data_IF_619398350392
#
_entry.id   IF_619398350392
#
_cell.length_a   1.000
_cell.length_b   1.000
_cell.length_c   1.000
_cell.angle_alpha   90.00
_cell.angle_beta   90.00
_cell.angle_gamma   90.00
#
_symmetry.space_group_name_H-M   'P 1'
#
loop_
_entity.id
_entity.type
_entity.pdbx_description
1 polymer ?
#
# COMPACT_ATOMS: atom_id res chain seq x y z
N UNK A 1 -66.63 -53.25 -1.26
CA UNK A 1 -65.56 -52.34 -0.03
C UNK A 1 -64.23 -51.99 -0.82
N UNK A 2 -64.02 -50.69 -0.39
CA UNK A 2 -62.76 -50.07 -1.37
C UNK A 2 -61.76 -50.22 0.06
N UNK A 3 -61.00 -50.24 -0.34
CA UNK A 3 -59.11 -50.36 0.71
C UNK A 3 -58.21 -49.47 0.39
N UNK A 4 -57.82 -48.32 0.54
CA UNK A 4 -57.02 -47.41 0.01
C UNK A 4 -55.36 -48.16 0.97
N UNK A 5 -54.29 -47.66 0.00
CA UNK A 5 -53.34 -47.84 0.44
C UNK A 5 -52.22 -46.90 0.06
N UNK A 6 -51.85 -46.15 1.21
CA UNK A 6 -50.96 -44.96 1.08
C UNK A 6 -49.76 -45.13 1.13
N UNK A 7 -49.32 -43.73 -0.15
CA UNK A 7 -47.61 -43.66 -0.34
C UNK A 7 -47.71 -42.82 1.20
N UNK A 8 -45.88 -43.74 1.26
CA UNK A 8 -45.08 -42.94 2.27
C UNK A 8 -44.00 -41.95 0.94
N UNK A 9 -44.29 -40.77 1.23
CA UNK A 9 -43.21 -39.42 0.84
C UNK A 9 -42.41 -39.27 1.44
N UNK A 10 -40.69 -40.04 0.96
CA UNK A 10 -39.61 -39.44 1.80
C UNK A 10 -38.94 -38.21 1.64
N UNK A 11 -38.67 -37.18 2.68
CA UNK A 11 -38.33 -35.97 2.62
C UNK A 11 -36.80 -35.98 2.94
N UNK A 12 -36.06 -35.48 1.94
CA UNK A 12 -34.86 -35.30 1.75
C UNK A 12 -34.35 -34.03 2.03
N UNK A 13 -33.64 -34.33 3.55
CA UNK A 13 -33.11 -32.96 4.20
C UNK A 13 -31.82 -32.72 3.45
N UNK A 14 -31.63 -31.28 2.97
CA UNK A 14 -30.78 -30.81 2.32
C UNK A 14 -30.46 -30.00 3.17
N UNK A 15 -29.01 -29.97 3.89
CA UNK A 15 -28.59 -29.06 4.49
C UNK A 15 -27.63 -28.16 4.01
N UNK A 16 -28.01 -26.42 4.24
CA UNK A 16 -26.77 -25.76 3.37
C UNK A 16 -25.55 -26.29 3.94
N UNK A 17 -24.31 -26.22 3.05
CA UNK A 17 -23.03 -26.25 3.37
C UNK A 17 -22.80 -24.71 3.60
N UNK A 18 -22.58 -24.45 5.16
CA UNK A 18 -21.99 -22.97 5.57
C UNK A 18 -20.39 -23.07 4.75
N UNK A 19 -20.58 -22.02 3.93
CA UNK A 19 -19.28 -21.74 3.42
C UNK A 19 -18.52 -21.00 4.74
N UNK A 20 -17.18 -21.10 4.81
CA UNK A 20 -16.87 -20.55 6.22
C UNK A 20 -16.53 -19.01 4.83
N UNK A 21 -16.37 -18.39 5.65
CA UNK A 21 -16.27 -17.05 4.98
C UNK A 21 -14.97 -16.53 4.60
N UNK A 22 -14.18 -16.20 3.54
CA UNK A 22 -13.27 -16.59 2.82
C UNK A 22 -12.12 -15.09 3.23
N UNK A 23 -10.77 -14.69 3.80
CA UNK A 23 -10.00 -13.49 3.85
C UNK A 23 -9.57 -12.79 2.75
N UNK A 24 -10.05 -11.74 3.67
CA UNK A 24 -9.98 -10.70 1.99
C UNK A 24 -8.62 -9.92 2.22
N UNK A 25 -8.05 -9.81 1.53
CA UNK A 25 -6.65 -9.10 1.26
C UNK A 25 -7.20 -7.94 1.09
N UNK A 26 -6.35 -6.66 1.81
CA UNK A 26 -6.30 -5.60 1.69
C UNK A 26 -5.24 -5.31 0.05
N UNK A 27 -5.47 -4.23 -0.73
CA UNK A 27 -4.44 -4.09 -2.48
C UNK A 27 -3.06 -4.42 -1.88
N UNK A 28 -2.20 -5.23 -2.41
CA UNK A 28 -1.14 -5.80 -2.38
C UNK A 28 -0.49 -6.01 -1.10
N UNK A 29 -1.33 -6.24 0.42
CA UNK A 29 -0.93 -7.41 1.13
C UNK A 29 -0.87 -8.60 1.54
N UNK A 30 -0.33 -8.97 1.75
CA UNK A 30 0.32 -10.38 2.04
C UNK A 30 -0.67 -10.78 3.64
N UNK A 31 -1.18 -9.58 4.32
CA UNK A 31 -2.17 -10.27 5.23
C UNK A 31 -3.14 -10.28 4.74
N UNK A 32 -4.26 -10.93 5.51
CA UNK A 32 -5.61 -11.13 5.21
C UNK A 32 -6.31 -11.41 6.38
N UNK A 33 -7.87 -10.83 6.38
CA UNK A 33 -8.42 -11.79 7.84
C UNK A 33 -10.16 -11.52 7.14
N UNK A 34 -10.55 -12.19 8.01
CA UNK A 34 -12.21 -12.35 7.31
C UNK A 34 -12.52 -10.76 8.42
N UNK A 35 -12.96 -9.66 7.31
CA UNK A 35 -13.15 -8.34 8.29
C UNK A 35 -14.77 -8.69 9.42
N UNK A 36 -14.93 -8.04 10.38
CA UNK A 36 -16.28 -7.98 10.64
C UNK A 36 -16.85 -7.10 9.87
N UNK A 37 -18.32 -7.61 10.49
CA UNK A 37 -19.79 -7.05 9.42
C UNK A 37 -19.49 -5.90 8.89
N UNK A 38 -19.98 -5.13 7.73
CA UNK A 38 -19.80 -4.04 7.98
C UNK A 38 -18.12 -3.11 8.00
N UNK A 39 -17.29 -4.06 7.81
CA UNK A 39 -15.79 -3.18 7.79
C UNK A 39 -15.21 -3.20 6.60
N UNK A 40 -14.91 -1.90 6.00
CA UNK A 40 -14.18 -1.67 4.83
C UNK A 40 -12.71 -2.04 4.78
N UNK A 41 -12.12 -2.17 3.60
CA UNK A 41 -10.97 -2.24 3.19
C UNK A 41 -10.65 -0.75 3.32
N UNK A 42 -9.70 -0.15 4.41
CA UNK A 42 -9.40 1.11 4.28
C UNK A 42 -8.28 1.76 3.06
N UNK A 43 -8.89 3.25 2.69
CA UNK A 43 -8.31 3.78 1.50
C UNK A 43 -6.76 4.73 1.86
N UNK A 44 -6.55 4.50 3.41
CA UNK A 44 -5.48 5.29 4.09
C UNK A 44 -4.31 4.62 4.72
N UNK A 45 -4.60 3.45 4.78
CA UNK A 45 -3.79 2.56 5.53
C UNK A 45 -3.94 1.16 5.25
N UNK A 46 -2.61 -0.10 4.91
CA UNK A 46 -3.18 -1.34 4.78
C UNK A 46 -4.25 -1.38 5.94
N UNK A 47 -5.18 -2.29 5.63
CA UNK A 47 -6.09 -3.09 6.61
C UNK A 47 -7.38 -2.23 6.20
N UNK A 48 -8.65 -2.10 7.47
CA UNK A 48 -9.80 -2.10 7.22
C UNK A 48 -10.32 -1.21 8.55
N UNK A 49 -11.08 -0.53 8.43
CA UNK A 49 -11.82 0.71 8.85
C UNK A 49 -13.77 0.29 9.06
N UNK A 50 -13.98 0.75 10.09
CA UNK A 50 -15.68 1.50 10.08
C UNK A 50 -15.63 2.82 10.96
N UNK A 51 -15.92 4.05 10.07
CA UNK A 51 -15.99 5.13 10.52
C UNK A 51 -17.55 4.88 11.58
N UNK A 52 -18.56 4.44 11.59
CA UNK A 52 -20.07 3.88 11.97
C UNK A 52 -19.42 3.60 13.60
N UNK A 53 -18.66 2.63 13.26
CA UNK A 53 -18.28 1.95 14.54
C UNK A 53 -17.04 2.07 15.35
N UNK A 54 -16.74 3.57 14.87
CA UNK A 54 -15.16 3.80 15.54
C UNK A 54 -14.19 2.54 15.53
N UNK A 55 -13.87 2.23 14.16
CA UNK A 55 -13.38 1.02 14.53
C UNK A 55 -12.05 1.05 13.31
N UNK A 56 -10.81 0.56 13.41
CA UNK A 56 -9.65 0.66 12.44
C UNK A 56 -9.06 -0.69 12.99
N UNK A 57 -8.34 -1.61 12.04
CA UNK A 57 -7.58 -2.73 11.89
C UNK A 57 -6.65 -2.54 11.24
N UNK A 58 -5.63 -2.07 11.19
CA UNK A 58 -3.72 -1.77 10.64
C UNK A 58 -3.00 -3.16 10.76
N UNK A 59 -2.85 -3.20 9.39
CA UNK A 59 -1.53 -4.18 9.26
C UNK A 59 -0.59 -3.43 8.89
N UNK A 60 0.97 -4.03 9.38
CA UNK A 60 2.09 -3.79 8.84
C UNK A 60 3.09 -5.38 8.51
N UNK A 61 3.62 -5.48 7.46
CA UNK A 61 4.18 -6.33 7.31
C UNK A 61 6.18 -6.13 7.36
N UNK A 62 6.96 -6.78 8.40
CA UNK A 62 8.00 -7.57 8.22
C UNK A 62 9.34 -8.22 8.08
N UNK A 63 10.07 -8.46 8.10
CA UNK A 63 10.90 -9.63 7.76
C UNK A 63 10.60 -10.35 8.88
N UNK A 64 10.42 -12.00 8.43
CA UNK A 64 10.22 -13.10 9.33
C UNK A 64 11.29 -13.09 10.42
N UNK A 65 12.65 -12.70 10.52
CA UNK A 65 13.79 -12.52 11.40
C UNK A 65 13.24 -10.98 12.36
N UNK A 66 12.32 -10.40 12.34
CA UNK A 66 12.04 -9.60 13.02
C UNK A 66 11.04 -10.00 14.11
N UNK A 67 10.42 -11.27 14.21
CA UNK A 67 9.50 -11.61 15.09
C UNK A 67 9.65 -11.69 16.72
N UNK A 68 11.52 -12.09 16.68
CA UNK A 68 11.44 -12.05 18.31
C UNK A 68 11.86 -10.82 18.85
N UNK A 69 12.36 -9.79 18.40
CA UNK A 69 12.40 -8.54 18.37
C UNK A 69 11.17 -8.13 18.90
N UNK A 70 10.49 -7.84 17.88
CA UNK A 70 9.31 -7.69 17.74
C UNK A 70 8.31 -7.83 18.99
N UNK A 71 8.18 -9.44 19.01
CA UNK A 71 7.52 -10.10 20.44
C UNK A 71 8.30 -9.45 21.71
N UNK A 72 9.43 -9.71 21.84
CA UNK A 72 10.49 -9.59 23.31
C UNK A 72 10.06 -7.64 23.49
N UNK A 73 9.94 -6.71 22.64
CA UNK A 73 9.41 -5.18 22.41
C UNK A 73 8.09 -5.03 22.97
N UNK A 74 7.40 -6.49 23.02
CA UNK A 74 5.83 -6.19 23.63
C UNK A 74 5.69 -6.40 24.80
N UNK A 75 6.08 -5.39 25.40
CA UNK A 75 6.20 -5.84 26.85
C UNK A 75 5.20 -4.87 27.58
N UNK A 76 4.46 -5.14 29.03
CA UNK A 76 3.39 -4.09 29.43
C UNK A 76 3.59 -2.51 29.40
N UNK A 77 5.00 -2.05 29.69
CA UNK A 77 5.42 -0.78 29.83
C UNK A 77 5.45 -0.47 28.20
N UNK A 78 6.03 -1.19 27.53
CA UNK A 78 6.35 -0.59 26.13
C UNK A 78 5.11 -0.19 25.67
N UNK A 79 3.60 -1.29 25.39
CA UNK A 79 2.68 -0.92 25.01
C UNK A 79 1.52 0.01 25.79
N UNK A 80 2.34 0.26 27.25
CA UNK A 80 1.08 1.61 27.90
C UNK A 80 2.23 2.75 27.50
N UNK A 81 3.23 3.14 27.07
CA UNK A 81 4.10 4.55 26.28
C UNK A 81 2.94 4.27 24.79
N UNK A 82 3.05 3.43 23.98
CA UNK A 82 1.87 2.81 22.94
C UNK A 82 0.29 3.06 22.98
N UNK A 83 -0.20 3.71 24.36
CA UNK A 83 -1.71 4.05 24.41
C UNK A 83 -1.96 2.61 24.70
N UNK A 84 -1.69 1.62 25.25
CA UNK A 84 -2.90 0.47 25.77
C UNK A 84 -2.03 -0.46 27.02
N UNK A 85 -3.28 -0.44 27.43
CA UNK A 85 -2.83 -1.06 28.74
C UNK A 85 -3.72 -2.56 28.80
N UNK A 86 -2.38 -3.70 28.45
CA UNK A 86 -2.86 -4.81 28.74
C UNK A 86 -3.59 -5.66 29.87
N UNK A 87 -4.69 -6.34 29.61
CA UNK A 87 -5.51 -6.83 30.27
C UNK A 87 -5.34 -8.52 29.88
N UNK A 88 -5.14 -8.91 28.65
CA UNK A 88 -4.72 -10.35 28.12
C UNK A 88 -3.87 -10.10 27.60
N UNK A 89 -3.04 -11.86 27.54
CA UNK A 89 -2.10 -12.17 26.54
C UNK A 89 -2.51 -13.41 26.07
N UNK A 90 -2.15 -13.79 25.20
CA UNK A 90 -2.98 -15.49 24.63
C UNK A 90 -1.37 -15.47 23.81
N UNK A 91 -1.09 -16.91 23.83
CA UNK A 91 -0.16 -17.53 22.78
C UNK A 91 -0.79 -18.12 21.84
N UNK A 92 -0.75 -17.91 20.21
CA UNK A 92 -1.63 -18.19 19.01
C UNK A 92 -1.15 -19.09 18.35
N UNK A 93 -1.72 -20.81 18.17
CA UNK A 93 -1.07 -21.77 17.21
C UNK A 93 -2.38 -21.51 15.95
N UNK A 94 -2.21 -21.18 14.83
CA UNK A 94 -2.78 -20.97 13.32
C UNK A 94 -2.05 -21.52 12.61
N UNK A 95 -2.78 -23.16 12.84
CA UNK A 95 -1.73 -24.07 11.60
C UNK A 95 -0.63 -24.75 12.27
N UNK A 96 0.57 -24.17 11.32
CA UNK A 96 1.62 -24.53 11.71
C UNK A 96 2.59 -22.83 11.82
N UNK A 97 1.60 -22.19 12.34
CA UNK A 97 2.03 -20.89 12.66
C UNK A 97 1.64 -20.53 13.91
N UNK A 98 2.94 -19.26 14.84
CA UNK A 98 2.87 -19.22 16.46
C UNK A 98 2.82 -17.77 16.39
N UNK A 99 1.87 -17.26 16.84
CA UNK A 99 1.92 -15.88 17.36
C UNK A 99 1.62 -15.11 18.70
N UNK A 100 1.47 -14.16 19.22
CA UNK A 100 0.54 -13.46 20.50
C UNK A 100 -0.53 -12.57 19.86
N UNK A 101 -1.25 -12.94 20.33
CA UNK A 101 -2.42 -12.09 20.61
C UNK A 101 -2.53 -10.80 22.09
N UNK A 102 -2.41 -9.73 22.19
CA UNK A 102 -2.41 -9.23 23.49
C UNK A 102 -4.05 -8.22 23.28
N UNK A 103 -4.83 -8.34 24.38
CA UNK A 103 -6.05 -7.39 24.60
C UNK A 103 -5.79 -6.66 25.47
N UNK A 104 -6.50 -5.19 25.41
CA UNK A 104 -6.36 -4.05 26.19
C UNK A 104 -7.23 -3.32 25.96
N UNK A 105 -7.22 -1.91 26.92
CA UNK A 105 -7.92 -0.96 26.97
C UNK A 105 -6.98 0.15 26.43
N UNK A 106 -7.51 1.19 25.61
CA UNK A 106 -6.82 2.33 25.07
C UNK A 106 -6.53 2.89 26.11
N UNK A 107 -5.09 3.58 26.56
CA UNK A 107 -4.57 4.43 27.68
C UNK A 107 -4.65 5.38 26.63
N UNK A 108 -5.27 6.80 27.75
CA UNK A 108 -5.26 7.84 26.93
C UNK A 108 -6.54 8.95 27.25
N UNK A 109 -6.82 9.84 26.64
CA UNK A 109 -8.13 10.26 26.77
C UNK A 109 -9.22 9.59 26.51
N UNK A 110 -8.83 9.27 25.03
CA UNK A 110 -9.61 8.59 24.36
C UNK A 110 -10.09 6.93 24.86
N UNK A 111 -11.34 7.14 25.35
CA UNK A 111 -11.62 5.38 25.93
C UNK A 111 -12.17 4.62 24.87
N UNK A 112 -11.30 3.13 24.83
CA UNK A 112 -11.84 2.47 23.87
C UNK A 112 -11.15 1.00 23.92
N UNK A 113 -11.07 0.19 23.35
CA UNK A 113 -10.68 -1.18 23.37
C UNK A 113 -9.49 -1.25 22.06
N UNK A 114 -8.20 -2.15 22.50
CA UNK A 114 -7.35 -2.47 21.51
C UNK A 114 -6.92 -3.38 21.43
N UNK A 115 -6.26 -3.94 20.01
CA UNK A 115 -5.63 -5.44 20.18
C UNK A 115 -4.24 -5.60 19.16
N UNK A 116 -3.48 -5.90 20.02
CA UNK A 116 -1.89 -6.35 18.99
C UNK A 116 -1.84 -7.59 18.78
N UNK A 117 -1.91 -7.94 17.62
CA UNK A 117 -1.65 -9.24 17.25
C UNK A 117 0.20 -9.44 16.52
N UNK A 118 0.85 -10.17 16.78
CA UNK A 118 1.77 -10.75 15.83
C UNK A 118 2.09 -11.85 15.61
N UNK A 119 1.99 -11.97 14.19
CA UNK A 119 2.28 -13.96 14.00
C UNK A 119 3.46 -13.92 12.89
N UNK A 120 3.99 -14.87 13.16
CA UNK A 120 5.47 -15.55 12.44
C UNK A 120 5.11 -16.17 11.45
N UNK A 121 5.52 -15.98 9.90
CA UNK A 121 5.11 -17.53 8.69
C UNK A 121 7.03 -17.18 8.87
N UNK A 122 7.37 -18.23 7.64
CA UNK A 122 8.42 -18.27 7.20
C UNK A 122 9.25 -17.28 6.85
N UNK A 123 8.88 -16.64 5.87
CA UNK A 123 9.46 -15.06 5.06
C UNK A 123 9.01 -13.76 5.74
N UNK A 124 8.04 -13.72 6.36
CA UNK A 124 7.05 -12.63 7.12
C UNK A 124 6.68 -12.92 8.63
N UNK A 125 6.85 -11.39 9.19
CA UNK A 125 6.28 -11.33 10.36
C UNK A 125 5.28 -10.04 10.23
N UNK A 126 3.68 -10.61 10.24
CA UNK A 126 3.06 -9.72 10.28
C UNK A 126 2.46 -9.35 11.30
N UNK A 127 2.46 -8.04 11.74
CA UNK A 127 1.83 -7.31 12.95
C UNK A 127 0.36 -6.56 12.60
N UNK A 128 -1.16 -7.13 13.26
CA UNK A 128 -1.67 -6.57 13.38
C UNK A 128 -2.24 -5.64 14.69
N UNK A 129 -2.83 -4.40 14.34
CA UNK A 129 -3.33 -3.27 15.32
C UNK A 129 -4.41 -3.50 15.26
N UNK A 130 -6.08 -3.69 16.00
CA UNK A 130 -6.26 -2.97 16.40
C UNK A 130 -7.04 -2.55 17.47
N UNK A 131 -8.05 -1.40 16.81
CA UNK A 131 -8.96 -0.69 18.11
C UNK A 131 -10.23 -0.41 17.65
N UNK A 132 -11.14 -0.25 18.17
CA UNK A 132 -12.30 0.14 18.27
C UNK A 132 -12.52 1.45 19.47
N UNK A 133 -12.86 2.59 19.26
CA UNK A 133 -13.45 3.76 19.95
C UNK A 133 -14.35 4.04 20.49
N UNK A 134 -14.75 5.01 21.54
CA UNK A 134 -15.80 4.55 22.52
C UNK A 134 -16.29 3.19 23.42
N UNK A 135 -16.59 3.22 24.45
CA UNK A 135 -16.46 2.14 25.24
C UNK A 135 -17.37 0.61 24.84
N UNK A 136 -18.49 -0.01 24.93
CA UNK A 136 -18.93 -0.75 24.36
C UNK A 136 -19.74 -0.79 23.23
N UNK A 137 -20.04 0.23 23.01
CA UNK A 137 -20.23 0.55 21.44
C UNK A 137 -19.29 0.57 20.49
N UNK A 138 -19.70 0.08 18.86
CA UNK A 138 -19.16 -0.87 18.00
C UNK A 138 -18.94 -2.39 18.07
N UNK A 139 -17.44 -2.78 17.71
CA UNK A 139 -17.74 -4.13 17.58
C UNK A 139 -17.34 -4.76 18.72
N UNK A 140 -17.48 -5.84 19.41
CA UNK A 140 -17.50 -6.68 20.00
C UNK A 140 -16.16 -7.45 20.52
N UNK A 141 -15.87 -7.63 21.97
CA UNK A 141 -14.73 -8.52 21.62
C UNK A 141 -14.51 -9.61 20.91
N UNK A 142 -15.69 -10.06 20.99
CA UNK A 142 -15.67 -11.85 20.34
C UNK A 142 -15.47 -11.53 18.49
N UNK A 143 -16.49 -10.75 18.09
CA UNK A 143 -16.29 -10.40 16.79
C UNK A 143 -14.60 -9.59 16.49
N UNK A 144 -13.90 -8.61 17.17
CA UNK A 144 -12.73 -8.20 16.90
C UNK A 144 -11.96 -9.72 16.68
N UNK A 145 -11.63 -10.08 18.04
CA UNK A 145 -11.21 -11.67 18.07
C UNK A 145 -11.33 -12.73 17.18
N UNK A 146 -12.46 -12.70 17.08
CA UNK A 146 -12.85 -13.70 15.82
C UNK A 146 -12.14 -13.33 14.23
N UNK A 147 -12.34 -11.87 13.99
CA UNK A 147 -11.41 -11.47 12.84
C UNK A 147 -10.04 -11.37 12.73
N UNK A 148 -9.54 -11.27 13.86
CA UNK A 148 -7.99 -11.34 14.28
C UNK A 148 -7.63 -12.59 14.23
N UNK A 149 -8.78 -14.03 14.69
CA UNK A 149 -7.90 -15.01 14.95
C UNK A 149 -8.01 -16.00 13.46
N UNK A 150 -8.78 -15.32 12.77
CA UNK A 150 -9.15 -15.49 10.91
C UNK A 150 -7.56 -14.85 10.11
N UNK A 151 -6.42 -14.61 10.90
CA UNK A 151 -5.77 -14.39 9.78
C UNK A 151 -5.49 -15.20 8.66
N UNK A 152 -4.99 -14.74 7.68
CA UNK A 152 -4.35 -15.56 6.59
C UNK A 152 -3.34 -14.88 5.91
N UNK A 153 -2.16 -15.76 5.78
CA UNK A 153 -0.76 -14.98 4.91
C UNK A 153 -0.62 -15.72 3.82
N UNK A 154 -0.06 -15.43 2.88
CA UNK A 154 0.35 -15.21 1.38
C UNK A 154 1.64 -15.02 0.89
N UNK A 155 2.06 -16.07 0.05
CA UNK A 155 3.17 -15.54 -0.48
C UNK A 155 3.48 -14.58 -1.38
N UNK A 156 4.52 -14.46 -1.54
CA UNK A 156 5.12 -12.85 -2.00
C UNK A 156 3.95 -12.27 -3.31
N UNK A 157 3.69 -11.25 -3.12
CA UNK A 157 2.98 -10.22 -4.15
C UNK A 157 3.21 -10.13 -5.75
N UNK A 158 2.89 -10.77 -6.72
CA UNK A 158 3.58 -10.44 -8.02
C UNK A 158 3.27 -8.65 -8.23
N UNK A 159 4.33 -8.46 -9.15
CA UNK A 159 4.66 -6.99 -9.77
C UNK A 159 3.18 -6.29 -10.24
N UNK A 160 2.68 -7.09 -11.05
CA UNK A 160 1.65 -6.37 -11.38
C UNK A 160 0.50 -5.88 -10.61
N UNK A 161 0.28 -7.30 -9.72
CA UNK A 161 -0.71 -6.86 -8.55
C UNK A 161 -0.47 -5.63 -7.48
N UNK A 162 1.06 -5.72 -7.44
CA UNK A 162 1.72 -4.20 -6.37
C UNK A 162 1.00 -3.15 -6.73
N UNK A 163 1.42 -3.38 -8.62
CA UNK A 163 1.16 -2.01 -9.67
C UNK A 163 -0.49 -1.70 -9.43
N UNK A 164 -1.45 -2.65 -9.64
CA UNK A 164 -3.09 -2.52 -9.64
C UNK A 164 -3.53 -1.92 -8.20
N UNK A 165 -2.66 -2.19 -7.02
CA UNK A 165 -2.70 -1.81 -5.82
C UNK A 165 -2.59 0.17 -5.82
N UNK A 166 -1.53 0.68 -6.90
CA UNK A 166 -1.11 2.11 -6.51
C UNK A 166 -2.35 2.86 -6.47
N UNK A 167 -2.62 4.58 -5.79
CA UNK A 167 -3.20 5.43 -5.76
C UNK A 167 -3.15 6.13 -7.31
N UNK A 168 -3.24 5.72 -8.20
CA UNK A 168 -3.50 5.59 -9.47
C UNK A 168 -3.11 4.78 -10.48
N UNK A 169 -3.78 4.74 -11.57
CA UNK A 169 -3.81 3.92 -12.95
C UNK A 169 -2.48 4.42 -13.78
N UNK A 170 -1.88 3.61 -14.61
CA UNK A 170 -1.16 4.18 -15.72
C UNK A 170 -2.36 3.48 -17.25
N UNK A 171 -2.22 4.32 -17.76
CA UNK A 171 -2.54 3.66 -19.47
C UNK A 171 -1.43 3.40 -20.05
N UNK A 172 -1.42 3.85 -21.22
CA UNK A 172 -0.48 3.57 -21.84
C UNK A 172 1.60 3.93 -21.32
N UNK A 173 2.16 2.08 -21.18
CA UNK A 173 3.22 2.11 -20.73
C UNK A 173 4.54 2.58 -21.62
N UNK A 174 3.87 3.16 -23.06
CA UNK A 174 5.08 3.23 -23.98
C UNK A 174 6.25 2.07 -24.11
N UNK A 175 5.48 0.91 -23.23
CA UNK A 175 6.61 -0.26 -23.75
C UNK A 175 7.39 -0.52 -22.67
N UNK A 176 7.10 0.37 -21.67
CA UNK A 176 8.29 0.64 -20.03
C UNK A 176 7.39 -0.74 -19.07
N UNK A 177 8.15 -1.51 -18.94
CA UNK A 177 7.42 -2.77 -18.05
C UNK A 177 7.59 -2.24 -16.59
N UNK A 178 6.57 -2.71 -15.58
CA UNK A 178 6.82 -2.50 -13.90
C UNK A 178 7.88 -3.27 -13.48
N UNK A 179 9.09 -2.99 -12.85
CA UNK A 179 9.78 -3.67 -12.02
C UNK A 179 9.54 -3.63 -10.19
N UNK A 180 9.12 -2.55 -9.99
CA UNK A 180 8.80 -2.63 -8.43
C UNK A 180 8.07 -1.84 -7.91
N UNK A 181 7.00 -1.44 -6.88
CA UNK A 181 6.25 -0.59 -6.59
C UNK A 181 7.43 -0.25 -5.05
N UNK A 182 7.61 1.21 -4.92
CA UNK A 182 8.42 1.15 -3.33
C UNK A 182 7.67 2.01 -3.01
N UNK A 183 7.22 1.83 -1.51
CA UNK A 183 6.28 2.66 -0.26
C UNK A 183 4.43 2.43 -0.49
N UNK A 184 4.29 1.74 -1.86
CA UNK A 184 3.01 1.54 -1.75
C UNK A 184 2.55 2.76 -2.73
N UNK A 185 3.02 3.94 -3.19
CA UNK A 185 2.72 5.13 -3.63
C UNK A 185 3.28 5.11 -5.19
N UNK A 186 4.34 4.60 -5.11
CA UNK A 186 4.95 4.59 -6.56
C UNK A 186 5.70 3.28 -7.63
N UNK A 187 5.80 3.48 -8.46
CA UNK A 187 5.81 2.36 -9.49
C UNK A 187 7.23 2.91 -10.05
N UNK A 188 8.63 1.99 -10.42
CA UNK A 188 9.44 2.14 -11.41
C UNK A 188 9.46 1.23 -12.32
N UNK A 189 9.55 1.60 -13.41
CA UNK A 189 9.44 1.03 -14.85
C UNK A 189 11.08 0.98 -15.62
N UNK A 190 10.81 0.13 -16.55
CA UNK A 190 12.35 0.22 -17.33
C UNK A 190 11.79 -0.49 -18.97
N UNK A 191 12.46 0.31 -19.41
CA UNK A 191 12.67 -0.75 -21.02
C UNK A 191 13.98 -1.33 -21.14
N UNK A 192 13.83 -2.63 -20.52
CA UNK A 192 15.45 -3.25 -20.81
C UNK A 192 15.22 -4.75 -20.25
N UNK A 193 16.27 -5.72 -20.41
CA UNK A 193 15.82 -7.05 -19.64
C UNK A 193 15.83 -6.56 -18.19
N UNK A 194 17.06 -5.41 -17.70
CA UNK A 194 17.16 -5.65 -16.06
C UNK A 194 16.17 -6.13 -15.09
N UNK A 195 15.84 -6.02 -14.43
CA UNK A 195 15.04 -5.89 -13.22
C UNK A 195 15.31 -5.35 -12.24
N UNK A 196 16.58 -5.19 -11.81
CA UNK A 196 17.50 -4.11 -10.96
C UNK A 196 17.79 -3.23 -11.41
N UNK A 197 18.08 -2.19 -10.35
CA UNK A 197 18.55 -0.50 -10.75
C UNK A 197 19.73 -0.55 -10.29
N UNK A 198 20.55 -0.70 -11.38
CA UNK A 198 22.08 -0.98 -11.14
C UNK A 198 22.74 0.56 -12.10
N UNK A 199 23.18 1.82 -11.48
CA UNK A 199 22.94 2.75 -12.42
C UNK A 199 21.65 3.30 -13.59
N UNK A 200 21.77 4.23 -14.15
CA UNK A 200 21.31 4.08 -15.53
C UNK A 200 21.26 3.58 -16.36
N UNK A 201 21.60 2.14 -16.32
CA UNK A 201 22.07 1.89 -17.56
C UNK A 201 21.35 1.23 -18.35
N UNK A 202 19.57 1.39 -18.11
CA UNK A 202 18.59 0.89 -18.87
C UNK A 202 18.07 2.37 -19.06
N UNK A 203 16.67 2.75 -19.86
CA UNK A 203 15.88 4.17 -19.38
C UNK A 203 14.97 3.29 -18.34
N UNK A 204 14.66 3.92 -17.51
CA UNK A 204 13.89 4.02 -16.65
C UNK A 204 13.14 5.52 -15.94
N UNK A 205 11.62 4.90 -15.56
CA UNK A 205 10.68 5.95 -15.41
C UNK A 205 10.08 5.90 -13.86
N UNK A 206 10.09 6.44 -13.01
CA UNK A 206 9.66 7.05 -11.41
C UNK A 206 7.90 6.95 -11.60
N UNK A 207 6.95 6.85 -11.48
CA UNK A 207 6.18 7.89 -11.53
C UNK A 207 5.31 7.50 -9.37
N UNK A 208 5.30 8.61 -9.22
CA UNK A 208 5.05 8.70 -7.68
C UNK A 208 3.98 9.84 -7.42
N UNK A 209 2.83 9.43 -6.76
CA UNK A 209 1.53 10.04 -5.98
C UNK A 209 2.16 10.54 -5.06
N UNK A 210 1.58 11.94 -4.50
CA UNK A 210 2.26 12.67 -3.28
C UNK A 210 0.62 12.07 -2.26
N UNK A 211 1.38 11.47 -0.75
CA UNK A 211 0.72 11.03 0.24
C UNK A 211 0.61 12.01 0.97
N UNK A 212 -0.75 12.54 1.65
CA UNK A 212 -0.90 13.48 2.54
C UNK A 212 0.07 15.00 2.73
N UNK A 213 0.38 15.05 1.66
CA UNK A 213 1.75 16.64 1.61
C UNK A 213 0.52 17.65 0.89
N UNK A 214 0.85 18.82 1.62
CA UNK A 214 0.27 19.87 0.91
C UNK A 214 0.46 20.56 -0.31
N UNK A 215 0.02 20.38 -1.11
CA UNK A 215 -0.18 20.94 -2.31
C UNK A 215 0.76 22.40 -2.31
N UNK A 216 1.55 23.23 -2.79
CA UNK A 216 2.36 24.36 -3.11
C UNK A 216 1.66 25.19 -4.14
N UNK A 217 1.05 26.10 -3.60
CA UNK A 217 0.31 27.54 -4.21
C UNK A 217 1.15 27.14 -6.08
N UNK A 218 0.29 27.94 -6.32
CA UNK A 218 0.06 27.84 -8.02
C UNK A 218 1.40 28.77 -8.21
N UNK A 219 1.77 29.82 -7.70
CA UNK A 219 3.18 30.75 -8.00
C UNK A 219 4.69 30.06 -7.35
N UNK A 220 4.38 28.83 -6.15
CA UNK A 220 5.24 28.07 -5.83
C UNK A 220 6.03 27.17 -6.64
N UNK A 221 5.08 26.53 -7.73
CA UNK A 221 5.05 25.05 -8.14
C UNK A 221 6.29 25.40 -8.67
N UNK A 222 7.05 25.92 -9.53
CA UNK A 222 8.34 26.18 -10.13
C UNK A 222 9.24 25.89 -9.26
N UNK A 223 9.83 26.50 -8.28
CA UNK A 223 10.41 26.36 -7.10
C UNK A 223 10.36 24.87 -6.58
N UNK A 224 8.67 24.70 -6.61
CA UNK A 224 8.79 23.18 -5.40
C UNK A 224 9.39 22.11 -6.36
N UNK A 225 9.19 22.03 -8.12
CA UNK A 225 9.91 21.13 -9.11
C UNK A 225 10.90 21.34 -9.04
N UNK A 226 12.10 22.81 -9.20
CA UNK A 226 13.18 22.78 -9.04
C UNK A 226 13.99 21.88 -7.99
N UNK A 227 13.39 21.70 -6.45
CA UNK A 227 13.63 21.58 -5.58
C UNK A 227 13.16 20.42 -5.50
N UNK A 228 12.34 19.36 -5.67
CA UNK A 228 12.32 17.85 -5.83
C UNK A 228 13.08 17.39 -7.08
N UNK A 229 13.35 18.54 -8.07
CA UNK A 229 14.68 17.51 -8.88
C UNK A 229 16.12 17.82 -8.44
N UNK A 230 16.73 18.55 -7.25
CA UNK A 230 17.89 18.60 -6.68
C UNK A 230 17.63 17.42 -5.94
N UNK A 231 16.39 17.34 -5.28
CA UNK A 231 16.62 15.74 -4.10
C UNK A 231 17.15 14.52 -4.54
N UNK A 232 16.87 14.75 -5.65
CA UNK A 232 17.59 12.60 -6.33
C UNK A 232 18.87 12.65 -6.35
N UNK A 233 19.47 11.86 -5.11
CA UNK A 233 20.74 11.47 -5.53
C UNK A 233 21.25 11.00 -6.15
N UNK A 234 20.67 10.00 -7.23
CA UNK A 234 21.12 9.76 -8.11
C UNK A 234 21.87 10.65 -9.19
N UNK A 235 21.43 11.82 -9.02
CA UNK A 235 21.64 12.70 -10.08
C UNK A 235 22.81 14.26 -9.37
N UNK A 236 24.07 13.92 -10.29
CA UNK A 236 25.16 15.43 -10.20
C UNK A 236 25.45 15.79 -11.26
N UNK A 237 25.56 17.15 -10.83
CA UNK A 237 25.99 18.15 -11.78
C UNK A 237 24.61 18.63 -12.73
N UNK A 238 23.38 19.22 -12.11
CA UNK A 238 22.55 19.09 -12.95
C UNK A 238 22.03 20.47 -13.94
N UNK A 239 22.19 20.30 -15.21
CA UNK A 239 21.87 21.21 -15.47
C UNK A 239 20.73 21.61 -16.37
N UNK A 240 20.08 22.46 -15.68
CA UNK A 240 18.34 22.34 -16.17
C UNK A 240 18.32 23.30 -18.06
N UNK A 241 17.91 22.78 -18.83
CA UNK A 241 17.72 23.04 -20.09
C UNK A 241 16.10 23.69 -20.13
N UNK A 242 15.43 22.97 -19.60
CA UNK A 242 13.82 23.43 -19.91
C UNK A 242 13.36 23.60 -18.49
N UNK A 243 12.58 24.52 -18.18
CA UNK A 243 11.40 24.32 -17.22
C UNK A 243 10.61 24.83 -17.18
N UNK A 244 9.50 24.82 -17.58
CA UNK A 244 8.30 25.33 -17.85
C UNK A 244 6.76 24.77 -17.30
N UNK A 245 5.72 25.86 -16.76
CA UNK A 245 4.76 25.50 -16.29
C UNK A 245 3.77 25.70 -17.81
N UNK A 246 2.59 25.06 -17.91
CA UNK A 246 1.80 24.79 -18.07
C UNK A 246 0.02 24.06 -18.19
N UNK A 247 -0.71 24.40 -18.65
CA UNK A 247 -2.10 23.64 -18.62
C UNK A 247 -2.35 22.85 -19.27
N UNK A 248 -2.95 21.75 -18.79
CA UNK A 248 -3.28 20.48 -19.78
C UNK A 248 -4.41 19.44 -18.78
N UNK A 249 -5.54 19.21 -19.91
CA UNK A 249 -6.47 18.70 -19.25
C UNK A 249 -7.44 19.19 -18.22
N UNK A 250 -7.19 20.26 -17.97
CA UNK A 250 -7.59 20.87 -17.13
C UNK A 250 -6.59 21.07 -15.46
N UNK A 251 -5.79 20.34 -15.96
CA UNK A 251 -4.73 20.37 -14.18
C UNK A 251 -3.80 21.52 -14.88
N UNK A 252 -3.03 21.82 -13.39
CA UNK A 252 -1.63 22.80 -13.78
C UNK A 252 -0.29 21.65 -13.95
N UNK A 253 0.59 21.89 -14.73
CA UNK A 253 1.64 21.02 -14.72
C UNK A 253 3.15 21.84 -15.01
N UNK A 254 4.02 21.20 -14.62
CA UNK A 254 5.46 21.46 -14.44
C UNK A 254 6.17 20.79 -15.23
N UNK A 255 7.14 20.75 -16.16
CA UNK A 255 8.31 20.05 -16.98
C UNK A 255 9.39 20.33 -16.72
N UNK A 256 10.38 20.06 -16.32
CA UNK A 256 11.62 20.32 -16.29
C UNK A 256 13.01 18.99 -17.06
N UNK A 257 13.55 19.65 -17.98
CA UNK A 257 14.49 18.69 -18.59
C UNK A 257 15.61 19.01 -18.40
N UNK A 258 16.62 18.21 -18.18
CA UNK A 258 17.89 18.67 -17.81
C UNK A 258 18.95 17.55 -18.52
N UNK A 259 20.16 17.77 -18.52
CA UNK A 259 21.23 17.19 -18.30
C UNK A 259 21.79 16.66 -17.34
N UNK A 260 22.56 16.03 -16.40
CA UNK A 260 23.18 15.72 -14.94
C UNK A 260 24.28 14.55 -15.47
N UNK A 261 25.26 14.10 -14.36
CA UNK A 261 25.99 12.48 -14.34
C UNK A 261 24.89 11.98 -13.37
N UNK A 262 25.16 10.68 -13.83
CA UNK A 262 24.56 9.50 -12.91
C UNK A 262 25.68 9.28 -11.87
N UNK A 263 25.12 9.18 -10.58
CA UNK A 263 25.76 9.22 -9.73
C UNK A 263 26.99 8.21 -9.04
N UNK A 264 26.39 7.17 -9.46
CA UNK A 264 27.31 5.89 -9.53
C UNK A 264 28.07 5.68 -10.64
N UNK A 265 27.61 5.09 -11.74
CA UNK A 265 28.79 5.16 -12.97
C UNK A 265 29.52 6.30 -13.96
N UNK A 266 29.03 7.41 -13.28
CA UNK A 266 29.71 8.66 -13.90
C UNK A 266 29.01 9.26 -15.20
N UNK A 267 28.25 8.28 -15.51
CA UNK A 267 27.53 8.28 -17.33
C UNK A 267 27.04 9.54 -16.95
N UNK A 268 27.14 10.15 -18.59
CA UNK A 268 26.16 11.44 -18.50
C UNK A 268 24.85 11.14 -18.79
N UNK A 269 23.68 11.61 -18.39
CA UNK A 269 21.82 11.10 -18.62
C UNK A 269 21.53 12.63 -18.82
N UNK A 270 20.24 12.43 -19.20
CA UNK A 270 18.98 13.34 -19.36
C UNK A 270 18.29 12.48 -18.59
N UNK A 271 17.57 13.85 -17.54
CA UNK A 271 16.32 13.60 -16.39
C UNK A 271 15.11 14.27 -17.21
N UNK A 272 13.83 14.05 -17.42
CA UNK A 272 12.52 14.29 -17.71
C UNK A 272 11.96 14.58 -15.93
N UNK A 273 11.34 15.47 -15.51
CA UNK A 273 10.87 15.51 -14.69
C UNK A 273 9.21 16.16 -14.96
N UNK A 274 8.50 15.62 -14.72
CA UNK A 274 6.61 16.34 -14.52
C UNK A 274 6.15 15.90 -13.67
N UNK A 275 5.74 17.05 -13.04
CA UNK A 275 4.63 17.21 -12.14
C UNK A 275 2.79 17.81 -12.50
N UNK A 276 1.95 17.04 -12.13
CA UNK A 276 0.95 17.40 -12.29
C UNK A 276 0.18 17.42 -10.93
N UNK A 277 -0.28 18.69 -11.30
CA UNK A 277 -1.29 19.05 -9.79
C UNK A 277 -2.83 18.83 -9.58
N UNK A 278 -2.87 18.37 -9.07
CA UNK A 278 -4.69 17.82 -8.77
C UNK A 278 -4.90 19.46 -7.97
N UNK A 279 -6.00 19.52 -7.37
CA UNK A 279 -6.59 19.87 -6.46
C UNK A 279 -6.21 19.57 -5.10
N UNK A 280 -6.13 18.02 -4.68
CA UNK A 280 -6.01 17.39 -3.28
C UNK A 280 -4.41 16.98 -3.61
N UNK A 281 -3.84 16.78 -4.39
CA UNK A 281 -2.47 15.79 -4.39
C UNK A 281 -1.66 16.74 -5.80
N UNK A 282 -0.72 15.84 -5.72
CA UNK A 282 -0.08 15.92 -6.89
C UNK A 282 0.62 14.55 -7.59
N UNK A 283 0.65 14.34 -8.72
CA UNK A 283 1.80 13.01 -9.01
C UNK A 283 3.33 13.42 -10.27
N UNK A 284 3.95 12.89 -9.11
CA UNK A 284 5.45 12.99 -9.94
C UNK A 284 5.83 12.14 -10.82
N UNK A 285 6.38 12.12 -11.99
CA UNK A 285 7.38 11.56 -12.47
C UNK A 285 8.72 11.98 -13.10
N UNK A 286 9.27 11.16 -12.85
CA UNK A 286 11.23 11.16 -12.92
C UNK A 286 11.37 9.86 -14.20
N UNK A 287 11.62 10.66 -15.96
CA UNK A 287 12.20 9.72 -16.38
C UNK A 287 14.00 10.05 -16.27
N UNK A 288 14.91 8.78 -16.58
CA UNK A 288 16.26 8.89 -16.49
C UNK A 288 16.66 8.46 -18.14
N UNK A 289 17.34 8.83 -18.93
CA UNK A 289 17.53 8.08 -19.95
C UNK A 289 19.66 8.41 -20.29
N UNK A 290 20.39 7.70 -21.15
CA UNK A 290 21.62 8.21 -21.59
C UNK A 290 21.11 9.10 -22.64
N UNK A 291 22.20 9.83 -22.78
CA UNK A 291 22.21 11.10 -23.63
C UNK A 291 21.86 10.87 -25.00
N UNK A 292 22.54 9.62 -25.50
CA UNK A 292 22.30 9.18 -27.24
C UNK A 292 20.66 8.52 -27.14
N UNK A 293 19.92 8.35 -25.97
CA UNK A 293 18.67 7.84 -26.24
C UNK A 293 17.57 8.98 -26.01
N UNK A 294 18.02 10.25 -25.95
CA UNK A 294 17.17 10.95 -25.48
C UNK A 294 15.78 11.62 -26.20
N UNK A 295 16.25 11.18 -27.87
CA UNK A 295 15.48 11.64 -28.77
C UNK A 295 14.43 10.37 -28.94
N UNK A 296 14.11 9.57 -28.21
CA UNK A 296 13.53 8.34 -28.44
C UNK A 296 12.69 8.34 -27.03
N UNK A 297 13.28 8.64 -26.10
CA UNK A 297 12.61 8.21 -24.77
C UNK A 297 11.87 9.78 -23.83
N UNK A 298 12.23 10.37 -24.14
CA UNK A 298 11.47 11.91 -23.63
C UNK A 298 9.82 11.68 -24.81
N UNK A 299 10.00 11.73 -25.71
CA UNK A 299 8.20 11.48 -25.83
C UNK A 299 7.35 10.55 -25.16
N UNK A 300 8.60 9.34 -25.21
CA UNK A 300 7.97 8.03 -24.27
C UNK A 300 7.30 8.00 -22.81
N UNK A 301 8.52 9.16 -22.17
CA UNK A 301 8.05 9.35 -21.06
C UNK A 301 7.11 10.34 -20.88
N UNK A 302 6.89 11.32 -21.48
CA UNK A 302 5.80 11.92 -21.77
C UNK A 302 4.11 11.17 -22.00
N UNK A 303 4.28 10.10 -22.96
CA UNK A 303 3.01 9.35 -23.24
C UNK A 303 2.28 8.42 -21.45
N UNK A 304 3.68 8.39 -20.71
CA UNK A 304 3.28 7.32 -19.77
C UNK A 304 2.57 8.28 -18.72
N UNK A 305 2.83 9.57 -18.01
CA UNK A 305 2.33 10.28 -17.34
C UNK A 305 1.16 11.27 -17.59
N UNK A 306 1.02 11.36 -18.96
CA UNK A 306 0.00 11.68 -19.69
C UNK A 306 -1.55 10.50 -19.64
N UNK A 307 -1.01 9.44 -19.77
CA UNK A 307 -1.65 8.31 -19.50
C UNK A 307 -2.05 8.13 -17.83
N UNK A 308 -1.74 9.03 -16.60
CA UNK A 308 -1.58 8.37 -15.27
C UNK A 308 -3.27 9.08 -15.02
N UNK A 309 -3.55 7.91 -14.53
CA UNK A 309 -5.03 8.18 -13.95
C UNK A 309 -5.36 8.49 -12.72
N UNK A 310 -6.30 9.76 -11.91
CA UNK A 310 -5.92 9.67 -10.44
C UNK A 310 -7.07 9.63 -10.03
N UNK A 311 -8.27 9.06 -11.13
CA UNK A 311 -9.77 8.79 -10.17
C UNK A 311 -9.50 7.36 -10.30
N UNK A 312 -9.23 6.93 -8.46
CA UNK A 312 -9.62 5.83 -7.56
C UNK A 312 -10.81 6.30 -6.48
#
# INVERSE_FOLDING_TARGET
MKGFAAAALALILTAPVALAAEPVFPPASRIGIVPPEDMLVSKRFSGFESEEKAAAINFVEMPAAAYGQLVNGLTKEALKRQGMSETSRESLKLGTRTGVLIGGTMAGPVQGRKWVMAVKDEDLTALVIAQVRGGQDGYSETQMRDALKSIALRGPVSVDEQVSALPFRLGDKAGFRPVRVISGNSALFTDGPQDTIKAVEQPMVIVAASLNVPIPPQDRRSQFARAALNSNQILKDIKIERSESFRFKGQDWHEIVATAVEAESGQPIVVMQTIRFESDRYVRMIGLTRVEQRDQNLPRFRTIIDGVDMSL
#
